data_IF_439005063975
#
_entry.id   IF_439005063975
#
_cell.length_a   1.000
_cell.length_b   1.000
_cell.length_c   1.000
_cell.angle_alpha   90.00
_cell.angle_beta   90.00
_cell.angle_gamma   90.00
#
_symmetry.space_group_name_H-M   'P 1'
#
loop_
_entity.id
_entity.type
_entity.pdbx_description
1 polymer ?
#
# COMPACT_ATOMS: atom_id res chain seq x y z
N UNK A 1 -7.23 29.81 0.67
CA UNK A 1 -7.62 28.11 0.63
C UNK A 1 -8.99 27.56 1.23
N UNK A 2 -10.12 27.21 0.37
CA UNK A 2 -11.10 26.89 0.59
C UNK A 2 -11.06 25.37 1.30
N UNK A 3 -11.73 25.06 2.03
CA UNK A 3 -12.00 23.00 2.38
C UNK A 3 -12.40 22.84 1.51
N UNK A 4 -12.90 22.98 0.11
CA UNK A 4 -13.14 22.33 -1.20
C UNK A 4 -11.75 22.47 -1.78
N UNK A 5 -10.88 23.39 -1.75
CA UNK A 5 -9.52 23.26 -2.75
C UNK A 5 -8.65 22.15 -1.97
N UNK A 6 -8.48 21.76 -0.48
CA UNK A 6 -8.14 21.06 0.24
C UNK A 6 -8.72 19.78 -0.14
N UNK A 7 -10.25 19.38 -0.23
CA UNK A 7 -10.13 18.48 -0.55
C UNK A 7 -9.98 17.53 -2.07
N UNK A 8 -9.59 18.86 -3.13
CA UNK A 8 -9.43 18.45 -4.22
C UNK A 8 -8.06 17.66 -4.17
N UNK A 9 -7.17 18.47 -3.68
CA UNK A 9 -5.70 18.14 -3.42
C UNK A 9 -5.46 16.69 -2.89
N UNK A 10 -6.52 16.56 -1.72
CA UNK A 10 -6.43 15.00 -1.02
C UNK A 10 -7.00 14.18 -1.80
N UNK A 11 -7.70 13.90 -2.74
CA UNK A 11 -8.80 13.49 -3.52
C UNK A 11 -7.71 12.81 -4.72
N UNK A 12 -6.97 13.74 -5.37
CA UNK A 12 -5.92 13.79 -6.31
C UNK A 12 -4.95 12.72 -5.91
N UNK A 13 -4.01 13.11 -4.40
CA UNK A 13 -3.03 12.95 -3.98
C UNK A 13 -3.53 11.57 -3.55
N UNK A 14 -5.00 10.87 -2.98
CA UNK A 14 -5.01 9.49 -3.49
C UNK A 14 -5.77 8.48 -4.47
N UNK A 15 -5.39 9.48 -5.53
CA UNK A 15 -5.68 8.76 -7.31
C UNK A 15 -4.51 8.27 -7.23
N UNK A 16 -3.26 8.99 -6.80
CA UNK A 16 -2.13 8.95 -7.57
C UNK A 16 -1.68 7.40 -7.05
N UNK A 17 -1.68 7.34 -5.38
CA UNK A 17 -1.39 6.15 -4.76
C UNK A 17 -2.28 5.05 -4.96
N UNK A 18 -3.65 5.55 -5.44
CA UNK A 18 -3.86 4.20 -5.42
C UNK A 18 -3.42 3.60 -7.04
N UNK A 19 -3.25 4.40 -8.18
CA UNK A 19 -2.62 4.29 -9.51
C UNK A 19 -1.22 2.93 -9.50
N UNK A 20 -0.35 4.07 -8.47
CA UNK A 20 0.52 3.38 -7.99
C UNK A 20 0.60 1.99 -7.27
N UNK A 21 -0.28 1.70 -6.35
CA UNK A 21 -0.38 0.61 -5.78
C UNK A 21 -1.09 -0.51 -7.29
N UNK A 22 -1.46 0.04 -7.68
CA UNK A 22 -2.33 -1.04 -8.98
C UNK A 22 -1.13 -1.46 -9.93
N UNK A 23 -0.46 -0.42 -10.48
CA UNK A 23 0.09 -0.84 -11.61
C UNK A 23 1.63 -1.77 -10.77
N UNK A 24 1.87 -1.76 -9.66
CA UNK A 24 2.66 -2.51 -8.82
C UNK A 24 2.21 -4.39 -8.65
N UNK A 25 1.15 -4.16 -8.62
CA UNK A 25 0.32 -5.43 -8.59
C UNK A 25 0.32 -5.86 -10.23
N UNK A 26 0.33 -4.87 -11.12
CA UNK A 26 0.49 -5.24 -12.15
C UNK A 26 1.47 -5.84 -12.79
N UNK A 27 3.03 -5.19 -12.37
CA UNK A 27 3.60 -5.81 -12.80
C UNK A 27 3.98 -6.86 -11.95
N UNK A 28 3.70 -7.11 -11.02
CA UNK A 28 3.77 -8.36 -10.01
C UNK A 28 3.00 -9.38 -10.76
N UNK A 29 1.71 -9.47 -11.42
CA UNK A 29 1.20 -10.52 -12.23
C UNK A 29 1.65 -10.84 -13.34
N UNK A 30 1.84 -9.79 -13.68
CA UNK A 30 2.84 -9.83 -15.61
C UNK A 30 4.26 -10.63 -14.68
N UNK A 31 4.73 -11.10 -14.13
CA UNK A 31 6.06 -11.57 -13.39
C UNK A 31 5.45 -12.98 -12.92
N UNK A 32 3.83 -13.47 -12.99
CA UNK A 32 3.57 -14.63 -12.51
C UNK A 32 3.58 -14.52 -10.80
N UNK A 33 3.53 -13.96 -9.95
CA UNK A 33 2.99 -13.60 -8.61
C UNK A 33 1.62 -13.49 -8.54
N UNK A 34 1.33 -14.08 -7.70
CA UNK A 34 -0.08 -13.82 -7.15
C UNK A 34 -0.29 -13.00 -6.02
N UNK A 35 0.92 -12.67 -5.54
CA UNK A 35 0.65 -11.40 -4.77
C UNK A 35 1.36 -10.73 -4.68
N UNK A 36 1.92 -9.61 -4.25
CA UNK A 36 2.33 -8.56 -4.04
C UNK A 36 2.56 -7.43 -2.13
N UNK A 37 3.57 -7.25 -2.25
CA UNK A 37 3.93 -6.54 -0.18
C UNK A 37 4.09 -4.79 -0.51
N UNK A 38 3.43 -4.43 0.24
CA UNK A 38 3.30 -3.08 -0.01
C UNK A 38 3.40 -2.37 1.41
N UNK A 39 4.26 -1.31 2.11
CA UNK A 39 4.57 -0.84 3.41
C UNK A 39 3.57 0.37 3.57
N UNK A 40 3.12 0.73 2.76
CA UNK A 40 2.12 2.12 3.15
C UNK A 40 1.09 1.89 2.10
N UNK A 41 0.04 1.05 2.78
CA UNK A 41 -1.56 1.30 2.79
C UNK A 41 -2.47 1.58 2.72
N UNK A 42 -3.07 2.99 2.60
CA UNK A 42 -3.88 3.99 2.96
C UNK A 42 -5.17 3.17 3.22
N UNK A 43 -5.50 3.46 4.47
CA UNK A 43 -7.11 2.86 4.89
C UNK A 43 -8.50 2.64 3.42
N UNK A 44 -8.32 3.42 3.39
CA UNK A 44 -9.65 4.00 2.11
C UNK A 44 -9.15 3.15 0.82
N UNK A 45 -7.65 2.81 0.38
CA UNK A 45 -7.56 2.20 -0.88
C UNK A 45 -7.72 0.73 -0.41
N UNK A 46 -7.63 0.52 1.32
CA UNK A 46 -7.36 -0.61 1.73
C UNK A 46 -8.95 -1.34 1.76
N UNK A 47 -9.75 -0.48 1.80
CA UNK A 47 -11.02 -0.37 1.68
C UNK A 47 -11.76 -1.25 0.13
N UNK A 48 -11.46 0.06 -0.90
CA UNK A 48 -11.61 -0.18 -2.07
C UNK A 48 -10.95 -1.75 -2.98
N UNK A 49 -9.57 -1.81 -2.10
CA UNK A 49 -8.86 -3.34 -2.82
C UNK A 49 -9.94 -4.59 -2.45
N UNK A 50 -10.46 -4.44 -0.79
CA UNK A 50 -11.32 -5.63 -0.64
C UNK A 50 -12.34 -5.33 -1.47
N UNK A 51 -13.33 -4.40 -1.67
CA UNK A 51 -14.63 -4.20 -2.25
C UNK A 51 -14.18 -4.79 -3.95
N UNK A 52 -12.86 -4.90 -4.51
CA UNK A 52 -12.91 -5.75 -5.60
C UNK A 52 -12.19 -6.83 -6.01
N UNK A 53 -12.34 -7.61 -4.11
CA UNK A 53 -11.96 -9.00 -4.06
C UNK A 53 -10.71 -9.50 -3.34
N UNK A 54 -9.88 -8.19 -3.43
CA UNK A 54 -8.24 -8.30 -3.36
C UNK A 54 -8.09 -8.97 -1.61
N UNK A 55 -7.16 -9.82 -1.64
CA UNK A 55 -7.16 -10.32 -0.23
C UNK A 55 -5.91 -9.70 0.54
N UNK A 56 -6.60 -8.61 1.39
CA UNK A 56 -5.09 -7.84 1.77
C UNK A 56 -4.98 -8.58 3.68
N UNK A 57 -3.69 -9.11 3.60
CA UNK A 57 -3.22 -9.83 4.78
C UNK A 57 -1.90 -8.77 5.40
N UNK A 58 -1.57 -8.18 6.60
CA UNK A 58 -1.24 -7.42 7.48
C UNK A 58 0.24 -8.47 7.88
N UNK A 59 1.74 -8.02 7.58
CA UNK A 59 2.54 -9.16 7.64
C UNK A 59 3.80 -8.24 8.22
N UNK A 60 4.08 -8.55 9.45
CA UNK A 60 5.45 -7.49 10.34
C UNK A 60 6.88 -7.75 10.05
N UNK A 61 7.37 -7.06 9.43
CA UNK A 61 8.75 -7.75 8.95
C UNK A 61 10.16 -6.89 9.69
N UNK A 62 10.75 -7.48 10.62
CA UNK A 62 12.00 -7.05 11.42
C UNK A 62 12.99 -6.23 10.51
N UNK A 63 13.43 -4.95 10.39
CA UNK A 63 14.62 -4.07 9.56
C UNK A 63 15.78 -4.10 10.89
N UNK A 64 16.73 -4.94 10.95
CA UNK A 64 18.02 -4.47 11.36
C UNK A 64 18.73 -3.54 11.16
N UNK A 65 18.46 -2.25 12.24
CA UNK A 65 19.54 -0.98 12.15
C UNK A 65 20.47 -1.40 12.89
N UNK A 66 22.09 -2.01 11.81
CA UNK A 66 22.66 -2.05 12.34
C UNK A 66 23.69 -0.71 12.73
N UNK A 67 23.22 0.05 12.58
CA UNK A 67 24.58 1.38 13.09
C UNK A 67 23.96 1.43 14.59
N UNK A 68 22.69 1.14 14.84
CA UNK A 68 22.33 1.24 16.25
C UNK A 68 21.56 0.08 16.98
N UNK A 69 22.05 -1.00 16.66
CA UNK A 69 22.13 -2.98 16.97
C UNK A 69 20.35 -2.74 17.50
N UNK A 70 19.28 -1.82 16.85
CA UNK A 70 18.06 -2.06 17.17
C UNK A 70 16.99 -2.37 16.15
N UNK A 71 16.81 -3.55 16.53
CA UNK A 71 15.55 -4.35 15.74
C UNK A 71 13.87 -3.13 15.65
N UNK A 72 13.45 -3.02 14.17
CA UNK A 72 12.31 -2.09 14.18
C UNK A 72 11.40 -2.53 13.43
N UNK A 73 10.17 -3.30 14.12
CA UNK A 73 9.08 -3.92 13.58
C UNK A 73 8.83 -2.97 12.36
N UNK A 74 8.84 -2.99 11.38
CA UNK A 74 7.91 -2.43 10.12
C UNK A 74 6.08 -3.07 9.85
N UNK A 75 5.14 -2.55 9.44
CA UNK A 75 4.25 -3.21 9.36
C UNK A 75 4.21 -3.00 7.32
N UNK A 76 3.75 -4.31 6.89
CA UNK A 76 3.83 -4.24 5.62
C UNK A 76 2.07 -4.96 5.17
N UNK A 77 1.90 -5.29 4.04
CA UNK A 77 0.36 -5.59 3.37
C UNK A 77 0.84 -5.97 2.51
N UNK A 78 0.64 -7.70 2.61
CA UNK A 78 0.66 -8.60 1.30
C UNK A 78 -0.70 -8.45 0.81
N UNK A 79 -1.10 -8.14 -0.20
CA UNK A 79 -2.20 -8.14 -1.38
C UNK A 79 -2.25 -9.44 -2.50
N UNK A 80 -2.79 -9.99 -1.89
CA UNK A 80 -3.32 -11.15 -3.39
C UNK A 80 -4.89 -11.23 -4.20
N UNK A 81 -4.19 -11.43 -5.40
CA UNK A 81 -5.34 -11.37 -6.44
C UNK A 81 -5.37 -12.63 -7.28
#
# INVERSE_FOLDING_TARGET
>A
MTAEELNIIAENALNDQYKKIINQLKESAIKGNNSCIIKNLPTSISKKLKEKGFVIIPIYKYRYNYFLFKKRRIKYFLIQF
#
